data_IF_213267122158
#
_entry.id   IF_213267122158
#
_cell.length_a   1.000
_cell.length_b   1.000
_cell.length_c   1.000
_cell.angle_alpha   90.00
_cell.angle_beta   90.00
_cell.angle_gamma   90.00
#
_symmetry.space_group_name_H-M   'P 1'
#
loop_
_entity.id
_entity.type
_entity.pdbx_description
1 polymer ?
#
# COMPACT_ATOMS: atom_id res chain seq x y z
N UNK A 1 4.99 22.31 -3.79
CA UNK A 1 5.78 23.38 -3.47
C UNK A 1 6.00 22.46 -2.64
N UNK A 2 7.24 22.12 -1.68
CA UNK A 2 7.48 21.89 -0.25
C UNK A 2 7.26 22.95 1.21
N UNK A 3 6.02 22.57 1.77
CA UNK A 3 6.26 23.83 2.69
C UNK A 3 7.18 24.38 3.37
N UNK A 4 7.51 25.78 3.54
CA UNK A 4 8.51 26.22 4.34
C UNK A 4 8.51 25.73 5.69
N UNK A 5 9.82 25.64 6.22
CA UNK A 5 9.92 25.01 7.84
C UNK A 5 9.23 26.30 8.77
N UNK A 6 8.61 27.72 8.62
CA UNK A 6 8.16 28.28 9.68
C UNK A 6 6.64 28.06 9.48
N UNK A 7 5.69 27.71 8.49
CA UNK A 7 4.68 27.23 8.30
C UNK A 7 4.58 25.56 8.89
N UNK A 8 5.32 24.79 9.00
CA UNK A 8 5.11 23.52 9.07
C UNK A 8 5.40 23.81 10.72
N UNK A 9 6.23 24.43 11.78
CA UNK A 9 6.20 24.62 12.87
C UNK A 9 5.01 25.32 13.66
N UNK A 10 4.08 26.24 12.61
CA UNK A 10 3.35 27.18 12.92
C UNK A 10 2.11 25.83 12.84
N UNK A 11 2.19 24.93 11.86
CA UNK A 11 0.82 24.13 11.99
C UNK A 11 1.22 23.01 13.39
N UNK A 12 2.44 22.85 13.32
CA UNK A 12 2.68 21.91 14.92
C UNK A 12 2.19 22.80 15.89
N UNK A 13 2.88 23.95 15.70
CA UNK A 13 2.19 24.96 17.42
C UNK A 13 0.38 24.87 17.58
N UNK A 14 -0.01 24.87 16.70
CA UNK A 14 -1.99 24.57 16.86
C UNK A 14 -2.38 23.46 17.16
N UNK A 15 -1.35 22.27 16.16
CA UNK A 15 -2.03 20.86 16.49
C UNK A 15 -1.53 20.68 18.31
N UNK A 16 -0.40 20.67 18.58
CA UNK A 16 0.21 20.89 20.30
C UNK A 16 -0.19 21.25 21.18
N UNK A 17 -1.02 22.68 20.54
CA UNK A 17 -2.22 23.05 21.66
C UNK A 17 -3.48 22.42 21.62
N UNK A 18 -4.18 21.91 20.30
CA UNK A 18 -5.38 21.22 20.12
C UNK A 18 -5.38 20.33 20.88
N UNK A 19 -4.26 19.03 20.89
CA UNK A 19 -3.71 18.12 21.11
C UNK A 19 -3.52 17.11 22.57
N UNK A 20 -2.44 19.05 23.47
CA UNK A 20 -1.42 18.78 24.69
C UNK A 20 -2.22 18.16 25.76
N UNK A 21 -1.34 17.17 26.36
CA UNK A 21 -1.69 15.92 26.90
C UNK A 21 -2.39 16.53 28.72
N UNK A 22 -1.90 18.19 28.83
CA UNK A 22 -2.22 18.54 30.31
C UNK A 22 -3.89 19.25 29.48
N UNK A 23 -4.24 19.15 28.55
CA UNK A 23 -5.77 19.72 28.07
C UNK A 23 -6.46 18.71 27.58
N UNK A 24 -5.84 17.68 27.53
CA UNK A 24 -6.68 16.46 27.10
C UNK A 24 -6.49 15.25 28.25
N UNK A 25 -6.24 15.10 29.20
CA UNK A 25 -5.96 14.49 30.27
C UNK A 25 -6.81 13.35 30.07
N UNK A 26 -6.04 12.26 29.88
CA UNK A 26 -6.82 10.89 30.11
C UNK A 26 -6.88 10.52 28.60
N UNK A 27 -6.97 11.05 27.44
CA UNK A 27 -7.11 11.08 26.46
C UNK A 27 -6.03 10.63 25.25
N UNK A 28 -6.24 9.43 25.08
CA UNK A 28 -5.18 8.24 24.55
C UNK A 28 -5.14 9.12 22.55
N UNK A 29 -6.55 9.05 22.25
CA UNK A 29 -6.18 9.46 21.13
C UNK A 29 -5.33 10.99 20.87
N UNK A 30 -5.60 11.57 21.59
CA UNK A 30 -5.12 13.39 21.84
C UNK A 30 -3.35 12.87 21.98
N UNK A 31 -3.01 11.55 22.80
CA UNK A 31 -1.39 11.59 23.25
C UNK A 31 -1.16 11.44 21.74
N UNK A 32 -1.75 9.90 21.34
CA UNK A 32 -1.31 9.49 19.49
C UNK A 32 -1.03 10.56 18.80
N UNK A 33 -2.11 11.27 18.43
CA UNK A 33 -1.96 12.64 17.31
C UNK A 33 -0.85 13.80 18.22
N UNK A 34 -0.38 14.00 19.05
CA UNK A 34 -0.06 14.91 19.44
C UNK A 34 2.07 14.26 19.15
N UNK A 35 1.84 12.80 19.79
CA UNK A 35 2.98 12.35 19.48
C UNK A 35 3.36 11.85 17.87
N UNK A 36 2.50 12.05 16.96
CA UNK A 36 2.79 11.79 15.44
C UNK A 36 2.79 13.24 14.95
N UNK A 37 2.05 14.44 15.77
CA UNK A 37 2.51 15.87 14.89
C UNK A 37 4.36 15.91 15.71
N UNK A 38 4.53 15.70 16.58
CA UNK A 38 6.18 15.65 17.06
C UNK A 38 7.03 15.29 16.26
N UNK A 39 6.85 13.66 15.78
CA UNK A 39 7.33 13.55 14.72
C UNK A 39 7.31 13.62 13.94
N UNK A 40 6.86 14.07 13.28
CA UNK A 40 6.43 14.47 11.63
C UNK A 40 6.92 16.13 11.64
N UNK A 41 6.66 17.12 12.64
CA UNK A 41 8.01 18.26 12.74
C UNK A 41 9.44 18.03 12.93
N UNK A 42 9.36 16.76 13.32
CA UNK A 42 11.57 16.66 13.41
C UNK A 42 11.75 16.44 12.73
N UNK A 43 10.99 15.45 11.61
CA UNK A 43 11.41 15.19 10.49
C UNK A 43 11.63 15.99 9.28
N UNK A 44 10.20 17.04 9.47
CA UNK A 44 10.20 18.09 8.71
C UNK A 44 11.18 19.32 8.42
N UNK A 45 11.14 19.71 9.67
CA UNK A 45 11.93 20.83 10.34
C UNK A 45 13.88 20.43 9.72
N UNK A 46 14.22 19.13 9.56
CA UNK A 46 15.11 19.31 9.43
C UNK A 46 15.45 18.66 7.90
N UNK A 47 16.37 19.74 7.10
CA UNK A 47 16.22 19.85 5.76
C UNK A 47 17.05 18.45 5.33
N UNK A 48 17.66 17.90 5.73
CA UNK A 48 18.80 16.80 5.55
C UNK A 48 17.84 15.59 5.98
N UNK A 49 16.89 15.34 7.28
CA UNK A 49 16.29 14.30 7.53
C UNK A 49 14.82 13.89 6.74
N UNK A 50 14.38 15.50 6.17
CA UNK A 50 13.51 15.77 5.11
C UNK A 50 13.60 14.90 3.83
N UNK A 51 14.91 15.33 3.58
CA UNK A 51 15.30 14.90 2.12
C UNK A 51 15.53 13.34 2.18
N UNK A 52 15.95 12.90 2.58
CA UNK A 52 16.34 11.57 3.33
C UNK A 52 15.02 11.02 3.14
N UNK A 53 14.05 11.32 4.12
CA UNK A 53 12.44 10.58 4.49
C UNK A 53 12.00 11.00 2.72
N UNK A 54 12.13 11.86 1.78
CA UNK A 54 11.42 11.94 0.89
C UNK A 54 11.96 10.80 -0.24
N UNK A 55 13.35 10.69 -0.18
CA UNK A 55 13.98 9.49 -1.06
C UNK A 55 13.89 7.87 -0.74
N UNK A 56 13.30 7.91 0.65
CA UNK A 56 13.22 6.43 0.86
C UNK A 56 11.76 6.33 0.57
N UNK A 57 10.73 7.57 1.23
CA UNK A 57 9.40 7.17 0.15
C UNK A 57 9.34 7.13 -1.11
N UNK A 58 10.02 7.74 -2.30
CA UNK A 58 10.33 7.37 -3.55
C UNK A 58 11.24 6.52 -4.19
N UNK A 59 11.80 5.78 -3.27
CA UNK A 59 12.67 4.23 -3.01
C UNK A 59 11.54 3.23 -3.16
N UNK A 60 10.80 3.37 -1.88
CA UNK A 60 9.58 2.47 -1.43
C UNK A 60 8.63 2.19 -2.75
N UNK A 61 8.45 3.53 -2.80
CA UNK A 61 7.30 3.67 -4.02
C UNK A 61 7.61 2.77 -5.17
N UNK A 62 9.01 2.72 -5.48
CA UNK A 62 9.29 1.72 -6.53
C UNK A 62 9.64 0.30 -6.66
N UNK A 63 9.37 0.15 -4.99
CA UNK A 63 9.51 -1.30 -4.78
C UNK A 63 8.00 -1.70 -4.94
N UNK A 64 7.01 -0.72 -4.29
CA UNK A 64 5.66 -1.34 -4.23
C UNK A 64 5.05 -1.28 -5.81
N UNK A 65 5.51 -0.98 -6.72
CA UNK A 65 5.24 -0.91 -8.13
C UNK A 65 5.53 -2.08 -8.99
N UNK A 66 6.83 -2.74 -8.15
CA UNK A 66 7.72 -3.70 -9.18
C UNK A 66 6.74 -5.16 -8.04
N UNK A 67 6.18 -4.80 -7.08
CA UNK A 67 5.25 -6.32 -6.08
C UNK A 67 3.69 -5.84 -6.63
N UNK A 68 3.05 -5.17 -7.35
CA UNK A 68 1.46 -5.26 -7.84
C UNK A 68 2.32 -5.89 -9.44
N UNK A 69 3.52 -4.93 -10.17
CA UNK A 69 3.76 -6.04 -11.32
C UNK A 69 4.04 -7.69 -11.03
N UNK A 70 4.26 -8.05 -10.00
CA UNK A 70 4.62 -9.44 -9.78
C UNK A 70 3.62 -10.19 -9.26
N UNK A 71 2.37 -9.19 -8.32
CA UNK A 71 1.17 -10.19 -8.46
C UNK A 71 0.64 -10.20 -9.53
N UNK A 72 0.38 -9.12 -10.78
CA UNK A 72 -1.07 -8.83 -11.83
C UNK A 72 -0.30 -10.26 -12.63
N UNK A 73 0.85 -10.42 -12.69
CA UNK A 73 2.05 -10.92 -13.55
C UNK A 73 1.65 -12.72 -13.12
N UNK A 74 1.73 -13.04 -11.81
CA UNK A 74 1.10 -14.26 -11.01
C UNK A 74 -0.45 -14.76 -11.66
N UNK A 75 -1.33 -13.59 -11.16
CA UNK A 75 -2.73 -13.73 -11.41
C UNK A 75 -2.89 -14.07 -12.89
N UNK A 76 -2.27 -12.91 -13.93
CA UNK A 76 -2.45 -13.27 -15.12
C UNK A 76 -2.23 -15.08 -15.20
N UNK A 77 -0.55 -15.79 -14.66
CA UNK A 77 -0.45 -17.05 -14.96
C UNK A 77 -1.51 -18.18 -14.73
N UNK A 78 -2.30 -17.69 -12.92
CA UNK A 78 -3.22 -18.63 -12.54
C UNK A 78 -4.51 -18.66 -13.73
N UNK A 79 -4.80 -17.52 -14.29
CA UNK A 79 -6.23 -17.42 -14.90
C UNK A 79 -5.72 -18.27 -15.98
N UNK A 80 -4.60 -18.33 -16.64
CA UNK A 80 -3.94 -18.58 -18.08
C UNK A 80 -3.80 -20.25 -18.06
N UNK A 81 -3.80 -20.70 -16.84
CA UNK A 81 -3.50 -22.60 -16.32
C UNK A 81 -5.07 -22.54 -15.90
N UNK A 82 -5.83 -21.58 -15.54
CA UNK A 82 -6.89 -22.51 -15.41
C UNK A 82 -8.26 -22.71 -17.04
N UNK A 83 -7.80 -21.82 -17.16
CA UNK A 83 -7.70 -21.92 -18.89
C UNK A 83 -7.75 -23.24 -19.84
N UNK A 84 -6.67 -23.25 -19.68
CA UNK A 84 -6.17 -24.67 -19.73
C UNK A 84 -6.57 -26.17 -19.43
N UNK A 85 -6.33 -26.13 -18.58
CA UNK A 85 -7.28 -26.72 -17.05
C UNK A 85 -8.64 -27.03 -17.91
N UNK A 86 -9.68 -26.12 -18.13
CA UNK A 86 -11.06 -25.91 -18.31
C UNK A 86 -10.81 -26.41 -20.03
N UNK A 87 -10.47 -26.10 -20.28
CA UNK A 87 -10.27 -26.47 -22.61
C UNK A 87 -9.52 -28.06 -22.27
N UNK A 88 -8.77 -28.83 -21.19
CA UNK A 88 -8.62 -29.84 -21.74
C UNK A 88 -9.17 -30.60 -21.04
N UNK A 89 -10.07 -30.68 -20.14
CA UNK A 89 -11.22 -31.45 -19.40
C UNK A 89 -12.17 -31.00 -20.70
N UNK A 90 -12.56 -29.94 -21.46
CA UNK A 90 -13.51 -29.93 -22.57
C UNK A 90 -12.69 -31.09 -23.44
N UNK A 91 -11.80 -30.82 -24.27
CA UNK A 91 -11.75 -31.71 -24.75
C UNK A 91 -11.64 -33.33 -24.90
N UNK A 92 -11.23 -33.67 -23.39
CA UNK A 92 -11.16 -34.93 -23.07
C UNK A 92 -12.65 -35.34 -22.90
N UNK A 93 -13.67 -34.37 -22.64
CA UNK A 93 -15.06 -34.80 -22.42
C UNK A 93 -15.84 -35.12 -24.05
N UNK A 94 -14.84 -34.53 -25.11
CA UNK A 94 -15.50 -34.25 -26.40
C UNK A 94 -14.79 -35.64 -27.02
N UNK A 95 -13.85 -36.05 -26.52
CA UNK A 95 -13.07 -37.46 -27.42
C UNK A 95 -13.91 -38.37 -26.31
N UNK A 96 -14.15 -38.77 -24.93
CA UNK A 96 -14.92 -39.60 -24.62
C UNK A 96 -16.67 -39.88 -24.96
N UNK A 97 -17.23 -38.82 -25.69
CA UNK A 97 -18.03 -38.90 -26.20
C UNK A 97 -18.28 -39.33 -27.62
N UNK A 98 -17.30 -39.37 -28.74
CA UNK A 98 -16.69 -39.45 -29.59
C UNK A 98 -16.39 -41.40 -29.57
N UNK A 99 -15.67 -41.68 -28.55
CA UNK A 99 -15.21 -42.83 -28.49
C UNK A 99 -16.46 -44.04 -28.17
N UNK A 100 -18.15 -43.23 -26.85
CA UNK A 100 -19.36 -44.03 -26.83
C UNK A 100 -20.06 -44.04 -27.72
N UNK A 101 -20.01 -43.29 -28.67
CA UNK A 101 -21.01 -43.35 -29.73
C UNK A 101 -20.88 -44.36 -30.82
N UNK A 102 -19.91 -45.36 -30.53
CA UNK A 102 -20.18 -46.65 -31.65
C UNK A 102 -20.77 -48.01 -31.16
N UNK A 103 -21.55 -47.37 -29.66
CA UNK A 103 -22.44 -48.86 -29.24
C UNK A 103 -23.81 -48.44 -29.67
N UNK A 104 -24.54 -48.33 -30.75
CA UNK A 104 -26.00 -48.80 -30.96
C UNK A 104 -26.05 -48.98 -32.49
#
# INVERSE_FOLDING_TARGET
MKAPEPEIRQAYRRKALMYHPDKNPGNAKAREIFHQATKAMEILTDTHAREAFDETIRSNESRWKQVEKWQADLEQHERDEQILDEMYEGLKHMVDDLLNDDDE
#
